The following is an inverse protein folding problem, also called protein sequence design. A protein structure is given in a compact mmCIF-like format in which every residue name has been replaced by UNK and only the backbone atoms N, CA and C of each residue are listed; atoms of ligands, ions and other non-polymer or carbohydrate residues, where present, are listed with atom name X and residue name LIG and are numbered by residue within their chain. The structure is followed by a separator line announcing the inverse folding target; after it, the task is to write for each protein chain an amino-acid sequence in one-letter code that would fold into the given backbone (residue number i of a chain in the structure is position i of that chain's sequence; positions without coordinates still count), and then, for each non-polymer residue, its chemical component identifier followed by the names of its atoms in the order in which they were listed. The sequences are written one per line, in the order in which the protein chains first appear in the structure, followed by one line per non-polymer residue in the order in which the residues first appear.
data_IF_200369254952
#
_entry.id   IF_200369254952
#
_cell.length_a   1.000
_cell.length_b   1.000
_cell.length_c   1.000
_cell.angle_alpha   90.00
_cell.angle_beta   90.00
_cell.angle_gamma   90.00
#
_symmetry.space_group_name_H-M   'P 1'
#
loop_
_entity.id
_entity.type
_entity.pdbx_description
1 polymer ?
#
# COMPACT_ATOMS: atom_id res chain seq x y z
N UNK A 1 4.86 -14.39 -3.36
CA UNK A 1 5.15 -13.67 -3.26
C UNK A 1 3.47 -12.85 -2.98
N UNK A 2 3.19 -11.70 -1.89
CA UNK A 2 1.84 -11.34 -2.05
C UNK A 2 1.11 -10.70 -3.27
N UNK A 3 0.27 -11.29 -3.63
CA UNK A 3 -0.76 -10.34 -4.90
C UNK A 3 -1.18 -9.46 -4.54
N UNK A 4 -0.98 -8.46 -5.09
CA UNK A 4 -1.57 -6.71 -4.60
C UNK A 4 -2.46 -6.57 -5.37
N UNK A 5 -3.83 -6.71 -5.23
CA UNK A 5 -4.93 -6.52 -5.98
C UNK A 5 -5.05 -4.92 -6.62
N UNK A 6 -5.95 -5.29 -8.35
CA UNK A 6 -5.62 -4.59 -9.19
C UNK A 6 -6.80 -3.39 -8.58
N UNK A 7 -6.43 -2.22 -9.06
CA UNK A 7 -7.81 -0.94 -8.57
C UNK A 7 -9.23 -1.56 -9.38
N UNK A 8 -8.74 -1.97 -10.72
CA UNK A 8 -10.07 -2.57 -11.16
C UNK A 8 -11.33 -3.46 -10.13
N UNK A 9 -10.32 -4.37 -9.25
CA UNK A 9 -10.46 -5.14 -8.58
C UNK A 9 -11.49 -4.85 -7.31
N UNK A 10 -11.66 -3.31 -7.16
CA UNK A 10 -11.83 -2.55 -6.30
C UNK A 10 -13.26 -2.71 -6.37
N UNK A 11 -14.17 -3.12 -4.91
CA UNK A 11 -16.12 -2.83 -4.92
C UNK A 11 -16.19 -1.45 -5.15
N UNK A 12 -17.65 -1.69 -5.66
CA UNK A 12 -18.14 -0.36 -5.43
C UNK A 12 -18.49 0.06 -4.42
N UNK A 13 -18.62 1.25 -3.33
CA UNK A 13 -19.66 1.15 -2.08
C UNK A 13 -20.87 1.84 -2.53
N UNK A 14 -21.98 1.52 -1.89
CA UNK A 14 -22.91 1.89 -2.07
C UNK A 14 -24.19 2.16 -0.47
N UNK A 15 -24.53 2.93 -0.39
CA UNK A 15 -25.15 3.22 0.45
C UNK A 15 -26.48 2.08 0.68
N UNK A 16 -27.26 2.89 2.52
CA UNK A 16 -28.02 2.47 2.43
C UNK A 16 -29.16 2.06 1.48
N UNK A 17 -29.03 3.26 0.86
CA UNK A 17 -30.31 3.40 -0.45
C UNK A 17 -30.21 3.02 -1.57
N UNK A 18 -29.26 2.31 -2.01
CA UNK A 18 -28.58 2.01 -3.55
C UNK A 18 -27.89 3.11 -4.01
N UNK A 19 -27.07 4.19 -3.77
CA UNK A 19 -26.59 4.82 -4.10
C UNK A 19 -25.36 4.76 -4.18
N UNK A 20 -24.36 5.15 -5.22
CA UNK A 20 -22.82 4.64 -5.13
C UNK A 20 -22.26 5.76 -4.86
N UNK A 21 -21.80 5.09 -3.53
CA UNK A 21 -20.67 6.26 -2.92
C UNK A 21 -18.82 6.38 -3.92
N UNK A 22 -18.27 7.09 -3.49
CA UNK A 22 -17.25 7.28 -3.82
C UNK A 22 -16.02 6.16 -3.11
N UNK A 23 -14.72 5.55 -4.19
CA UNK A 23 -14.57 4.63 -3.41
C UNK A 23 -13.04 4.85 -2.41
N UNK A 24 -13.42 6.43 -2.40
CA UNK A 24 -11.95 7.01 -2.07
C UNK A 24 -12.66 8.05 -0.73
N UNK A 25 -14.07 8.58 -0.78
CA UNK A 25 -14.79 9.23 0.26
C UNK A 25 -16.01 8.79 0.62
N UNK A 26 -16.65 9.63 1.07
CA UNK A 26 -18.20 9.20 1.52
C UNK A 26 -19.06 9.90 0.96
N UNK A 27 -18.78 10.26 -0.53
CA UNK A 27 -19.35 11.51 -1.18
C UNK A 27 -20.25 10.66 -3.14
N UNK A 28 -21.24 11.10 -2.93
CA UNK A 28 -21.64 10.46 -3.74
C UNK A 28 -20.97 10.25 -5.27
N UNK A 29 -21.16 9.12 -6.19
CA UNK A 29 -20.49 9.33 -7.64
C UNK A 29 -21.66 10.30 -8.43
N UNK A 30 -21.31 11.92 -8.73
CA UNK A 30 -22.64 12.05 -9.75
C UNK A 30 -22.57 11.34 -11.03
N UNK A 31 -23.56 11.81 -11.18
CA UNK A 31 -24.18 11.44 -12.42
C UNK A 31 -22.99 11.49 -13.79
N UNK A 32 -22.58 10.06 -14.85
CA UNK A 32 -21.81 9.96 -15.43
C UNK A 32 -20.55 9.46 -15.22
N UNK A 33 -19.96 9.72 -13.75
CA UNK A 33 -19.07 9.02 -13.01
C UNK A 33 -19.27 8.04 -12.58
N UNK A 34 -18.52 6.60 -12.76
CA UNK A 34 -18.22 5.41 -12.33
C UNK A 34 -17.84 5.18 -10.71
N UNK A 35 -17.10 5.32 -10.62
CA UNK A 35 -16.56 5.03 -9.39
C UNK A 35 -16.12 6.48 -7.83
N UNK A 36 -16.00 7.75 -8.64
CA UNK A 36 -15.21 8.72 -7.83
C UNK A 36 -15.85 9.74 -7.90
N UNK A 37 -16.40 10.92 -6.82
CA UNK A 37 -17.15 11.95 -7.02
C UNK A 37 -15.92 13.12 -7.67
N UNK A 38 -14.38 12.45 -7.80
CA UNK A 38 -13.69 13.75 -8.48
C UNK A 38 -12.46 13.13 -8.68
N UNK A 39 -12.17 14.21 -10.31
CA UNK A 39 -10.56 13.44 -10.68
C UNK A 39 -9.99 13.36 -9.31
N UNK A 40 -9.56 13.90 -8.47
CA UNK A 40 -8.75 14.12 -7.34
C UNK A 40 -8.78 13.24 -6.65
N UNK A 41 -10.30 12.67 -6.09
CA UNK A 41 -10.47 11.37 -5.36
C UNK A 41 -9.91 10.10 -6.33
N UNK A 42 -10.40 10.14 -7.45
CA UNK A 42 -9.50 8.76 -8.34
C UNK A 42 -7.78 8.74 -8.11
N UNK A 43 -7.40 9.99 -8.50
CA UNK A 43 -5.75 10.30 -8.29
C UNK A 43 -5.28 9.87 -6.72
N UNK A 44 -6.27 10.40 -5.54
CA UNK A 44 -5.62 10.12 -4.31
C UNK A 44 -5.97 8.72 -4.30
N UNK A 45 -7.19 7.80 -4.83
CA UNK A 45 -6.99 6.65 -4.12
C UNK A 45 -6.27 5.46 -4.88
N UNK A 46 -5.82 5.91 -6.26
CA UNK A 46 -4.60 5.05 -6.79
C UNK A 46 -3.55 5.43 -6.29
N UNK A 47 -3.25 6.14 -6.20
CA UNK A 47 -1.90 6.52 -5.11
C UNK A 47 -1.51 5.69 -3.86
N UNK A 48 -2.79 5.70 -3.28
CA UNK A 48 -2.67 5.11 -2.10
C UNK A 48 -2.86 3.40 -2.38
N UNK A 49 -3.65 2.84 -3.20
CA UNK A 49 -4.12 1.57 -3.48
C UNK A 49 -3.02 1.08 -4.76
N UNK A 50 -2.36 1.55 -5.50
CA UNK A 50 -1.29 1.16 -6.09
C UNK A 50 0.03 0.46 -5.43
N UNK A 51 0.55 -0.60 -5.57
CA UNK A 51 1.75 -0.77 -5.19
C UNK A 51 2.86 -0.08 -5.26
N UNK A 52 2.95 -0.17 -6.65
CA UNK A 52 4.45 0.16 -7.25
C UNK A 52 4.32 2.43 -6.83
N UNK A 53 3.03 2.77 -6.54
CA UNK A 53 2.63 4.60 -6.48
C UNK A 53 3.21 3.85 -4.62
N UNK A 54 2.64 3.53 -4.13
CA UNK A 54 2.99 3.37 -2.44
C UNK A 54 4.22 3.11 -2.06
N UNK A 55 4.75 2.23 -3.04
CA UNK A 55 6.94 1.60 -2.99
C UNK A 55 7.14 2.90 -3.31
N UNK A 56 6.75 3.97 -3.80
CA UNK A 56 7.89 5.08 -4.27
C UNK A 56 7.48 6.11 -3.36
N UNK A 57 6.15 6.45 -2.58
CA UNK A 57 6.27 6.99 -1.56
C UNK A 57 6.57 6.92 -0.43
N UNK A 58 6.90 5.32 0.25
CA UNK A 58 7.42 4.82 1.24
C UNK A 58 9.18 5.35 0.92
N UNK A 59 9.47 4.71 0.14
CA UNK A 59 11.27 4.56 -0.47
C UNK A 59 11.76 6.40 0.08
N UNK A 60 10.62 7.49 -0.83
CA UNK A 60 10.86 9.03 -0.64
C UNK A 60 10.50 9.17 0.71
N UNK A 61 9.85 8.95 1.10
CA UNK A 61 9.48 8.66 3.28
C UNK A 61 10.66 9.31 3.62
N UNK A 62 11.43 7.23 3.50
CA UNK A 62 12.70 6.73 4.21
C UNK A 62 13.72 7.25 3.63
N UNK A 63 13.60 8.48 2.96
CA UNK A 63 14.76 9.23 2.32
C UNK A 63 15.64 8.20 1.38
N UNK A 64 15.50 7.25 1.25
CA UNK A 64 16.11 5.77 0.83
C UNK A 64 17.65 5.60 1.30
N UNK A 65 16.64 5.33 2.79
CA UNK A 65 17.51 4.49 4.00
C UNK A 65 16.61 3.58 4.35
N UNK A 66 17.74 2.41 5.00
CA UNK A 66 17.14 0.89 5.43
C UNK A 66 16.45 1.50 6.98
N UNK A 67 15.77 1.37 7.29
CA UNK A 67 15.15 1.30 8.52
C UNK A 67 15.55 0.40 9.73
N UNK A 68 16.30 -0.77 9.71
CA UNK A 68 17.30 -1.73 10.23
C UNK A 68 18.39 -0.69 10.43
N UNK A 69 18.97 -1.05 9.43
CA UNK A 69 21.04 -0.54 9.25
C UNK A 69 21.05 1.31 9.49
N UNK A 70 19.87 1.64 8.54
CA UNK A 70 20.20 3.27 8.66
C UNK A 70 20.98 3.96 7.72
N UNK A 71 21.91 2.87 7.02
CA UNK A 71 22.30 2.90 5.90
C UNK A 71 21.69 3.68 4.49
N UNK A 72 21.96 4.42 3.66
CA UNK A 72 21.38 4.67 2.22
C UNK A 72 21.93 4.30 0.90
N UNK A 73 21.15 4.06 0.16
CA UNK A 73 21.11 2.93 -0.81
C UNK A 73 20.55 3.49 -2.09
N UNK A 74 20.89 3.27 -3.42
CA UNK A 74 20.54 3.45 -4.47
C UNK A 74 18.82 2.60 -4.57
N UNK A 75 18.01 3.11 -5.14
CA UNK A 75 16.08 2.73 -5.40
C UNK A 75 16.62 1.20 -5.47
N UNK A 76 17.29 0.47 -6.42
CA UNK A 76 16.95 -0.99 -6.91
C UNK A 76 17.40 -1.68 -6.12
N UNK A 77 18.08 -1.67 -4.91
CA UNK A 77 18.86 -1.81 -4.00
C UNK A 77 18.26 -2.05 -2.25
N UNK A 78 17.00 -1.31 -2.54
CA UNK A 78 15.83 -1.09 -1.33
C UNK A 78 14.45 -2.22 -1.74
N UNK A 79 13.70 -2.75 -0.87
CA UNK A 79 12.49 -3.09 -0.69
C UNK A 79 11.96 -1.99 0.16
N UNK A 80 10.27 -2.76 -0.44
CA UNK A 80 9.09 -2.02 0.68
C UNK A 80 8.85 -3.41 1.82
N UNK A 81 9.18 -3.42 3.04
CA UNK A 81 8.39 -4.59 3.51
C UNK A 81 7.51 -4.34 4.32
N UNK A 82 6.93 -5.12 4.78
CA UNK A 82 5.35 -4.92 5.87
C UNK A 82 6.12 -5.16 6.96
N UNK A 83 5.76 -4.45 8.32
CA UNK A 83 6.22 -4.25 9.65
C UNK A 83 5.57 -5.32 9.98
N UNK A 84 3.97 -5.50 9.93
CA UNK A 84 3.38 -6.81 10.65
C UNK A 84 3.05 -7.67 9.11
N UNK A 85 3.15 -8.79 8.94
CA UNK A 85 3.37 -9.35 8.29
C UNK A 85 1.46 -9.01 7.71
N UNK A 86 1.48 -9.60 6.15
CA UNK A 86 -0.05 -9.47 5.63
C UNK A 86 -0.92 -10.78 5.79
N UNK A 87 0.07 -11.96 6.33
CA UNK A 87 -0.40 -13.18 6.56
C UNK A 87 -1.02 -13.09 8.21
N UNK A 88 -0.41 -12.17 8.68
CA UNK A 88 -0.69 -11.91 10.36
C UNK A 88 -1.72 -10.40 10.46
N UNK A 89 -2.32 -10.01 9.37
CA UNK A 89 -3.38 -9.02 9.33
C UNK A 89 -2.59 -7.61 8.98
N UNK A 90 -1.56 -7.99 9.02
CA UNK A 90 -1.27 -6.19 8.30
C UNK A 90 -1.41 -5.60 6.88
N UNK A 91 -1.97 -4.17 7.18
CA UNK A 91 -2.74 -3.58 6.31
C UNK A 91 -1.47 -3.75 4.92
N UNK A 92 -2.20 -4.30 3.94
CA UNK A 92 -1.29 -3.87 2.39
C UNK A 92 -0.78 -2.65 2.32
N UNK A 93 -1.21 -1.93 2.44
CA UNK A 93 -1.44 -0.45 1.49
C UNK A 93 -1.06 1.22 2.75
N UNK A 94 -1.09 0.18 4.08
CA UNK A 94 -1.10 1.57 5.15
C UNK A 94 0.19 1.87 5.11
N UNK A 95 0.59 3.37 5.33
CA UNK A 95 1.96 3.55 4.94
C UNK A 95 2.73 3.33 6.75
N UNK A 96 1.81 3.25 7.67
CA UNK A 96 2.79 3.19 8.44
C UNK A 96 3.20 1.72 8.61
N UNK A 97 2.22 0.86 8.28
CA UNK A 97 2.62 -0.97 8.38
C UNK A 97 3.50 -1.20 7.75
N UNK A 98 4.58 0.04 6.93
CA UNK A 98 5.43 -0.23 5.66
C UNK A 98 7.00 0.48 5.75
N UNK A 99 8.16 -0.17 5.79
CA UNK A 99 9.44 0.47 6.10
C UNK A 99 10.40 0.13 4.64
N UNK A 100 11.26 0.76 4.40
CA UNK A 100 12.12 0.64 3.58
C UNK A 100 13.29 -0.14 4.13
N UNK A 101 13.51 -1.61 3.38
CA UNK A 101 14.30 -2.37 3.78
C UNK A 101 15.80 -2.66 2.47
N UNK A 102 16.92 -2.53 2.85
CA UNK A 102 17.95 -3.02 2.13
C UNK A 102 17.95 -4.53 1.92
N UNK A 103 18.13 -5.28 0.92
CA UNK A 103 17.88 -6.65 0.61
C UNK A 103 18.69 -7.66 1.58
N UNK A 104 19.78 -7.38 2.49
CA UNK A 104 20.47 -8.05 3.80
C UNK A 104 19.58 -7.67 4.54
N UNK A 105 18.98 -6.74 5.14
CA UNK A 105 17.94 -6.38 6.23
C UNK A 105 16.52 -7.09 6.21
N UNK A 106 16.21 -7.15 5.12
CA UNK A 106 15.04 -7.89 4.15
C UNK A 106 15.03 -9.31 4.44
N UNK A 107 16.19 -10.12 3.49
CA UNK A 107 16.35 -11.81 4.27
C UNK A 107 16.36 -12.06 5.22
N UNK A 108 17.51 -11.27 6.37
CA UNK A 108 17.26 -11.33 7.52
C UNK A 108 15.43 -11.49 8.43
N UNK A 109 15.20 -10.32 8.33
CA UNK A 109 13.25 -10.72 8.71
C UNK A 109 12.82 -11.21 8.57
N UNK A 110 12.93 -11.60 7.11
CA UNK A 110 12.24 -13.06 6.41
C UNK A 110 11.79 -14.31 6.89
N UNK A 111 13.38 -14.67 6.95
CA UNK A 111 13.85 -15.70 8.30
C UNK A 111 13.30 -15.62 9.58
N UNK A 112 13.59 -14.72 10.52
CA UNK A 112 12.37 -14.65 11.73
C UNK A 112 11.25 -14.54 11.75
N UNK A 113 10.77 -14.01 10.60
CA UNK A 113 9.15 -13.83 10.44
C UNK A 113 8.21 -15.39 10.38
N UNK A 114 9.40 -16.41 9.43
CA UNK A 114 9.28 -17.61 9.10
C UNK A 114 9.46 -18.41 10.29
N UNK A 115 10.65 -17.91 11.07
CA UNK A 115 10.08 -19.36 12.20
C UNK A 115 9.41 -18.99 13.43
N UNK A 116 9.14 -17.09 13.19
CA UNK A 116 8.06 -17.13 14.24
C UNK A 116 6.46 -17.14 13.65
N UNK A 117 6.00 -18.34 13.18
CA UNK A 117 5.31 -19.01 12.22
C UNK A 117 5.51 -20.43 11.71
N UNK A 118 6.51 -20.94 12.10
CA UNK A 118 6.47 -22.54 12.45
C UNK A 118 6.15 -22.89 13.93
#
# INVERSE_FOLDING_TARGET
MTRYPKISETPDRIDSWGNKLCRNCDSLVASGRRHYCSKKCMDEFVRNNLWVLVRMDILRRDKYRCSICEKRYRRRELDVDHIIPVRMGGKLFEKANLRTLCKECHKAKSRLDSEALS
#
